data_IF_697190041527
#
_entry.id   IF_697190041527
#
_cell.length_a   1.000
_cell.length_b   1.000
_cell.length_c   1.000
_cell.angle_alpha   90.00
_cell.angle_beta   90.00
_cell.angle_gamma   90.00
#
_symmetry.space_group_name_H-M   'P 1'
#
loop_
_entity.id
_entity.type
_entity.pdbx_description
1 polymer ?
#
# COMPACT_ATOMS: atom_id res chain seq x y z
N UNK A 1 -0.03 -28.72 3.55
CA UNK A 1 1.57 -29.59 3.30
C UNK A 1 2.35 -28.09 2.06
N UNK A 2 1.75 -27.66 1.00
CA UNK A 2 2.18 -26.72 1.03
C UNK A 2 2.60 -25.13 1.83
N UNK A 3 1.84 -25.02 2.88
CA UNK A 3 1.69 -24.11 3.68
C UNK A 3 3.38 -24.27 4.93
N UNK A 4 3.43 -25.50 5.12
CA UNK A 4 4.86 -25.83 5.87
C UNK A 4 6.36 -25.65 4.87
N UNK A 5 6.43 -26.05 3.77
CA UNK A 5 6.90 -25.92 2.73
C UNK A 5 7.40 -24.60 2.65
N UNK A 6 6.34 -23.46 2.58
CA UNK A 6 6.77 -22.20 2.45
C UNK A 6 7.02 -21.63 3.90
N UNK A 7 6.67 -21.77 4.50
CA UNK A 7 7.14 -21.40 6.05
C UNK A 7 8.67 -22.12 6.29
N UNK A 8 9.11 -23.44 5.89
CA UNK A 8 10.14 -23.66 5.52
C UNK A 8 10.93 -22.85 5.02
N UNK A 9 10.62 -22.65 3.51
CA UNK A 9 11.37 -21.47 2.89
C UNK A 9 11.90 -19.71 3.56
N UNK A 10 10.28 -19.63 3.70
CA UNK A 10 10.41 -18.32 4.60
C UNK A 10 11.46 -18.20 5.94
N UNK A 11 11.46 -20.17 6.77
CA UNK A 11 12.34 -20.39 8.14
C UNK A 11 13.98 -19.93 6.94
N UNK A 12 14.55 -20.62 6.23
CA UNK A 12 15.70 -20.72 5.83
C UNK A 12 16.02 -19.26 5.61
N UNK A 13 15.22 -17.91 4.65
CA UNK A 13 15.94 -16.50 4.56
C UNK A 13 15.59 -15.98 6.09
N UNK A 14 15.02 -16.35 7.18
CA UNK A 14 14.78 -15.85 8.32
C UNK A 14 15.72 -16.83 9.42
N UNK A 15 16.17 -17.66 9.23
CA UNK A 15 16.96 -18.48 10.25
C UNK A 15 18.57 -17.50 10.65
N UNK A 16 18.45 -17.18 9.27
CA UNK A 16 20.09 -16.09 9.43
C UNK A 16 20.43 -14.95 9.80
N UNK A 17 18.99 -13.73 10.21
CA UNK A 17 19.08 -12.74 10.61
C UNK A 17 19.91 -12.64 11.60
N UNK A 18 21.77 -11.82 11.59
CA UNK A 18 22.57 -11.71 12.26
C UNK A 18 22.50 -10.70 12.94
N UNK A 19 22.74 -10.65 14.24
CA UNK A 19 22.62 -9.55 14.93
C UNK A 19 23.55 -7.89 14.49
N UNK A 20 24.11 -8.53 13.58
CA UNK A 20 24.62 -7.42 12.95
C UNK A 20 23.77 -6.62 11.35
N UNK A 21 22.79 -7.43 10.86
CA UNK A 21 21.82 -7.18 10.41
C UNK A 21 20.53 -6.32 11.20
N UNK A 22 20.41 -7.04 12.56
CA UNK A 22 19.04 -5.69 13.24
C UNK A 22 20.00 -4.46 13.75
N UNK A 23 21.11 -4.39 13.94
CA UNK A 23 22.27 -2.72 13.95
C UNK A 23 22.16 -2.15 12.78
N UNK A 24 22.41 -2.89 11.65
CA UNK A 24 22.24 -2.19 10.67
C UNK A 24 21.01 -1.65 10.55
N UNK A 25 19.87 -2.29 10.31
CA UNK A 25 18.53 -1.58 10.13
C UNK A 25 18.17 -0.12 11.54
N UNK A 26 18.57 -0.62 12.68
CA UNK A 26 18.90 0.57 14.33
C UNK A 26 19.14 1.71 13.72
N UNK A 27 20.57 1.68 12.92
CA UNK A 27 21.19 2.40 12.53
C UNK A 27 20.69 3.79 11.45
N UNK A 28 20.19 2.45 10.60
CA UNK A 28 19.11 3.22 9.50
C UNK A 28 18.07 3.92 9.41
N UNK A 29 17.71 3.57 10.96
CA UNK A 29 16.54 3.87 11.52
C UNK A 29 16.22 5.22 12.05
N UNK A 30 17.36 5.60 12.42
CA UNK A 30 18.26 6.77 13.53
C UNK A 30 18.28 7.84 12.03
N UNK A 31 18.56 7.44 11.00
CA UNK A 31 18.70 8.36 10.11
C UNK A 31 17.55 9.55 9.98
N UNK A 32 17.24 10.56 10.46
CA UNK A 32 16.02 11.65 10.70
C UNK A 32 15.54 11.61 8.99
N UNK A 33 14.29 11.10 8.84
CA UNK A 33 13.60 11.17 7.31
C UNK A 33 13.24 9.94 6.43
N UNK A 34 14.74 9.23 6.94
CA UNK A 34 14.93 7.44 5.98
C UNK A 34 13.47 7.04 6.13
N UNK A 35 12.97 6.70 5.13
CA UNK A 35 11.59 5.41 5.48
C UNK A 35 11.83 4.59 6.65
N UNK A 36 12.92 3.72 7.21
CA UNK A 36 12.74 3.12 8.05
C UNK A 36 13.06 4.09 9.14
N UNK A 37 13.25 5.63 9.36
CA UNK A 37 13.09 6.17 10.75
C UNK A 37 11.48 6.45 10.91
N UNK A 38 10.84 6.29 9.23
CA UNK A 38 9.32 7.17 9.75
C UNK A 38 8.62 5.53 9.93
N UNK A 39 9.18 4.26 9.33
CA UNK A 39 8.29 3.34 10.24
C UNK A 39 8.57 3.08 11.40
N UNK A 40 9.80 3.14 11.81
CA UNK A 40 10.01 2.77 13.21
C UNK A 40 9.31 4.08 14.11
N UNK A 41 9.04 5.13 14.01
CA UNK A 41 8.63 6.04 14.47
C UNK A 41 6.95 5.74 14.60
N UNK A 42 6.69 5.82 13.77
CA UNK A 42 5.28 4.89 13.64
C UNK A 42 4.89 3.74 14.43
N UNK A 43 5.90 2.97 14.46
CA UNK A 43 5.71 1.26 15.02
C UNK A 43 5.88 1.93 17.17
N UNK A 44 6.53 2.67 17.41
CA UNK A 44 7.22 3.99 18.74
C UNK A 44 5.50 4.00 19.00
N UNK A 45 4.90 5.14 18.35
CA UNK A 45 3.96 5.47 18.61
C UNK A 45 3.00 4.64 18.97
N UNK A 46 2.60 3.34 17.76
CA UNK A 46 1.59 2.61 18.26
C UNK A 46 1.54 1.92 19.08
N UNK A 47 2.76 1.27 19.83
CA UNK A 47 3.37 0.63 21.16
C UNK A 47 2.46 1.41 22.26
N UNK A 48 2.95 3.10 22.04
CA UNK A 48 2.01 3.46 23.30
C UNK A 48 0.30 3.73 23.16
N UNK A 49 0.27 3.54 22.06
CA UNK A 49 -1.59 3.56 21.90
C UNK A 49 -1.98 1.99 22.06
N UNK A 50 -1.19 1.25 21.93
CA UNK A 50 -1.46 0.16 22.66
C UNK A 50 -1.19 -0.60 24.08
N UNK A 51 -0.35 0.08 24.45
CA UNK A 51 -0.11 0.09 26.09
C UNK A 51 -1.42 0.98 26.78
N UNK A 52 -1.67 1.92 26.24
CA UNK A 52 -2.95 2.61 26.68
C UNK A 52 -4.04 1.49 26.39
N UNK A 53 -4.28 1.20 25.50
CA UNK A 53 -5.43 0.34 24.97
C UNK A 53 -4.87 -0.53 26.54
N UNK A 54 -4.12 -1.54 26.78
CA UNK A 54 -4.30 -2.38 27.60
C UNK A 54 -4.58 -1.78 28.81
N UNK A 55 -4.40 -0.48 29.65
CA UNK A 55 -4.49 -0.13 30.96
C UNK A 55 -6.07 0.01 30.42
N UNK A 56 -6.60 0.75 29.68
CA UNK A 56 -8.49 0.83 29.91
C UNK A 56 -8.79 -0.90 29.69
N UNK A 57 -8.81 -1.65 29.13
CA UNK A 57 -9.34 -2.88 28.76
C UNK A 57 -9.13 -3.37 30.55
N UNK A 58 -8.18 -3.19 31.04
CA UNK A 58 -8.41 -3.38 32.48
C UNK A 58 -9.20 -2.75 33.61
N UNK A 59 -9.16 -1.20 33.41
CA UNK A 59 -9.91 -0.35 33.88
C UNK A 59 -11.39 -0.79 33.53
N UNK A 60 -11.45 -0.95 32.05
CA UNK A 60 -13.15 -1.85 32.15
C UNK A 60 -13.82 -2.46 32.47
N UNK A 61 -12.65 -3.61 32.29
CA UNK A 61 -13.02 -4.84 33.47
C UNK A 61 -13.68 -4.65 34.99
N UNK A 62 -12.91 -3.63 35.49
CA UNK A 62 -13.05 -3.57 36.95
C UNK A 62 -14.52 -2.65 37.33
N UNK A 63 -14.56 -1.24 36.08
CA UNK A 63 -15.27 -0.17 36.45
C UNK A 63 -16.26 -0.02 34.79
N UNK A 64 -17.02 -0.68 34.09
CA UNK A 64 -17.53 -0.72 33.07
C UNK A 64 -18.44 0.79 32.48
N UNK A 65 -18.28 1.90 33.43
CA UNK A 65 -18.80 2.91 33.73
C UNK A 65 -18.64 3.78 31.90
N UNK A 66 -19.91 3.98 31.49
CA UNK A 66 -20.05 5.24 30.62
C UNK A 66 -18.61 5.99 30.03
N UNK A 67 -18.09 6.51 30.87
CA UNK A 67 -17.14 7.27 30.96
C UNK A 67 -15.96 6.24 30.38
N UNK A 68 -15.74 5.34 30.89
CA UNK A 68 -14.56 4.14 30.45
C UNK A 68 -15.13 3.27 28.59
N UNK A 69 -16.45 3.60 28.61
CA UNK A 69 -16.53 3.41 27.38
C UNK A 69 -16.42 4.55 26.18
N UNK A 70 -16.29 5.49 26.88
CA UNK A 70 -15.71 6.75 25.64
C UNK A 70 -14.74 6.59 25.16
N UNK A 71 -13.46 6.26 26.09
CA UNK A 71 -12.53 6.40 25.96
C UNK A 71 -12.16 5.21 25.56
N UNK A 72 -12.39 4.09 25.37
CA UNK A 72 -12.30 3.07 24.53
C UNK A 72 -12.65 3.46 22.94
N UNK A 73 -13.61 4.37 22.43
CA UNK A 73 -14.27 4.65 21.11
C UNK A 73 -13.08 4.89 20.64
N UNK A 74 -12.46 6.22 21.33
CA UNK A 74 -11.33 6.97 20.99
C UNK A 74 -10.05 6.41 20.91
N UNK A 75 -9.85 5.24 21.13
CA UNK A 75 -8.35 4.88 21.02
C UNK A 75 -8.75 3.69 20.48
N UNK A 76 -9.79 3.47 19.68
CA UNK A 76 -9.86 2.49 18.92
C UNK A 76 -9.98 3.30 17.55
N UNK A 77 -10.46 4.63 17.47
CA UNK A 77 -9.90 5.37 16.32
C UNK A 77 -8.52 5.50 15.90
N UNK A 78 -7.62 5.76 17.28
CA UNK A 78 -6.36 5.78 16.76
C UNK A 78 -5.79 4.66 16.42
N UNK A 79 -5.80 3.06 16.96
CA UNK A 79 -5.50 1.90 16.65
C UNK A 79 -5.74 2.10 15.20
N UNK A 80 -6.82 2.15 14.71
CA UNK A 80 -7.33 2.24 13.05
C UNK A 80 -5.95 3.03 12.35
N UNK A 81 -5.36 3.65 12.65
CA UNK A 81 -4.88 4.91 12.27
C UNK A 81 -3.26 3.97 11.51
N UNK A 82 -3.62 2.71 12.31
CA UNK A 82 -2.46 1.79 11.63
C UNK A 82 -2.84 0.84 10.15
N UNK A 83 -4.26 1.63 9.85
CA UNK A 83 -4.22 1.02 8.05
C UNK A 83 -3.63 1.75 7.50
N UNK A 84 -2.82 2.93 7.87
CA UNK A 84 -1.81 3.67 6.86
C UNK A 84 -0.89 3.18 6.82
N UNK A 85 -0.48 2.77 7.97
CA UNK A 85 1.24 2.40 8.21
C UNK A 85 1.29 1.04 7.79
N UNK A 86 0.28 0.43 7.43
CA UNK A 86 -0.24 -1.08 7.10
C UNK A 86 -0.18 -1.11 5.20
N UNK A 87 -1.07 0.48 4.72
CA UNK A 87 -1.12 0.05 3.20
C UNK A 87 0.41 0.85 2.84
N UNK A 88 0.97 1.47 3.45
CA UNK A 88 2.58 1.87 2.97
C UNK A 88 3.72 1.23 3.33
N UNK A 89 3.84 -0.01 3.83
CA UNK A 89 4.29 -1.03 3.85
C UNK A 89 4.00 -2.27 2.88
N UNK A 90 2.50 -2.00 2.90
CA UNK A 90 1.76 -2.78 1.64
C UNK A 90 1.82 -2.55 0.66
N UNK A 91 2.53 -1.51 0.36
CA UNK A 91 2.16 -1.17 -1.31
C UNK A 91 4.13 -0.60 -1.72
N UNK A 92 4.69 -0.27 -0.68
CA UNK A 92 6.06 0.20 -0.54
C UNK A 92 7.02 -0.90 -1.20
N UNK A 93 7.02 -1.78 0.14
CA UNK A 93 8.27 -2.60 0.77
C UNK A 93 7.98 -3.49 0.05
N UNK A 94 6.43 -4.79 0.69
CA UNK A 94 6.44 -5.85 0.13
C UNK A 94 6.60 -6.16 -1.06
N UNK A 95 6.08 -5.43 -2.23
CA UNK A 95 5.72 -5.42 -3.23
C UNK A 95 7.44 -5.85 -4.36
N UNK A 96 7.78 -4.56 -3.35
CA UNK A 96 9.52 -4.48 -4.26
C UNK A 96 10.49 -5.77 -3.79
N UNK A 97 10.13 -5.80 -2.36
CA UNK A 97 11.12 -7.19 -1.53
C UNK A 97 10.74 -8.63 -2.90
N UNK A 98 9.41 -8.27 -3.05
CA UNK A 98 9.56 -9.83 -3.74
C UNK A 98 9.78 -9.74 -5.42
N UNK A 99 9.49 -8.67 -5.95
CA UNK A 99 9.65 -8.44 -7.39
C UNK A 99 10.95 -8.02 -7.90
N UNK A 100 11.88 -7.58 -7.17
CA UNK A 100 13.36 -6.97 -7.41
C UNK A 100 13.99 -8.18 -6.38
N UNK A 101 13.69 -9.12 -5.54
CA UNK A 101 14.69 -9.69 -4.80
C UNK A 101 14.14 -11.40 -5.24
N UNK A 102 12.86 -12.02 -5.36
CA UNK A 102 12.38 -12.67 -5.33
C UNK A 102 12.31 -13.22 -4.05
N UNK A 103 11.85 -12.33 -2.84
CA UNK A 103 11.73 -12.80 -1.58
C UNK A 103 10.31 -12.50 -1.23
N UNK A 104 9.10 -13.54 -1.26
CA UNK A 104 7.99 -13.25 -1.12
C UNK A 104 7.43 -13.83 -0.24
N UNK A 105 7.78 -14.69 0.74
CA UNK A 105 7.62 -15.61 1.94
C UNK A 105 7.33 -15.11 3.40
N UNK A 106 8.14 -14.46 4.02
CA UNK A 106 7.99 -13.43 4.99
C UNK A 106 6.84 -12.34 5.11
N UNK A 107 6.53 -11.30 3.54
CA UNK A 107 6.15 -10.59 3.19
C UNK A 107 4.60 -10.96 2.78
N UNK A 108 4.19 -11.94 2.23
CA UNK A 108 3.48 -12.52 1.59
C UNK A 108 1.97 -13.00 3.46
N UNK A 109 2.81 -13.40 4.25
CA UNK A 109 2.19 -13.86 5.17
C UNK A 109 1.79 -12.50 5.98
N UNK A 110 2.97 -12.10 6.29
CA UNK A 110 2.56 -10.33 7.22
C UNK A 110 1.28 -9.80 6.37
N UNK A 111 1.44 -9.20 5.21
CA UNK A 111 0.87 -8.41 4.48
C UNK A 111 -0.81 -9.43 4.31
N UNK A 112 -0.86 -10.54 4.78
CA UNK A 112 -2.52 -11.08 5.20
C UNK A 112 -2.56 -10.86 6.61
N UNK A 113 -1.96 -10.95 7.70
CA UNK A 113 -1.87 -10.51 9.11
C UNK A 113 -2.67 -9.16 8.84
N UNK A 114 -1.69 -7.91 8.42
CA UNK A 114 -2.19 -7.05 8.77
C UNK A 114 -3.59 -6.90 7.80
N UNK A 115 -3.79 -7.15 7.10
CA UNK A 115 -5.50 -7.23 6.38
C UNK A 115 -6.36 -7.57 7.29
N UNK A 116 -5.91 -8.72 8.03
CA UNK A 116 -7.00 -9.09 9.54
C UNK A 116 -7.14 -8.50 10.38
N UNK A 117 -5.74 -7.80 10.58
CA UNK A 117 -5.86 -7.02 11.93
C UNK A 117 -6.86 -5.65 11.35
N UNK A 118 -6.55 -5.19 10.39
CA UNK A 118 -7.14 -4.09 10.10
C UNK A 118 -8.74 -3.95 9.88
N UNK A 119 -9.16 -5.33 8.87
CA UNK A 119 -10.93 -5.81 9.51
C UNK A 119 -11.35 -6.16 10.49
N UNK A 120 -10.46 -6.76 11.62
CA UNK A 120 -10.65 -6.70 13.13
C UNK A 120 -10.91 -5.62 13.76
N UNK A 121 -10.15 -4.67 13.52
CA UNK A 121 -10.12 -3.33 14.42
C UNK A 121 -11.52 -2.15 13.47
N UNK A 122 -11.68 -2.69 12.28
CA UNK A 122 -13.05 -2.24 11.64
C UNK A 122 -14.43 -2.94 12.32
N UNK A 123 -14.36 -4.20 12.20
CA UNK A 123 -15.67 -5.03 12.91
C UNK A 123 -15.65 -4.27 14.54
N UNK A 124 -14.80 -4.31 15.04
CA UNK A 124 -14.59 -3.97 15.99
C UNK A 124 -15.57 -2.53 16.31
N UNK A 125 -15.05 -1.33 15.73
CA UNK A 125 -15.14 0.01 15.19
C UNK A 125 -16.60 0.07 14.88
N UNK A 126 -17.59 -0.42 14.47
CA UNK A 126 -19.05 -0.98 13.89
C UNK A 126 -19.54 -1.81 14.80
N UNK A 127 -19.27 -2.54 15.76
CA UNK A 127 -20.04 -2.86 16.77
C UNK A 127 -20.71 -2.31 18.00
N UNK A 128 -21.29 -2.84 18.70
CA UNK A 128 -22.15 -1.90 19.85
C UNK A 128 -21.23 -2.68 21.13
N UNK A 129 -20.55 -1.42 21.53
CA UNK A 129 -19.15 -1.64 22.84
C UNK A 129 -19.84 -1.92 23.92
N UNK A 130 -20.27 -3.00 24.02
CA UNK A 130 -20.71 -3.38 25.78
C UNK A 130 -20.93 -4.58 26.13
N UNK A 131 -19.91 -5.70 25.58
CA UNK A 131 -19.81 -6.92 26.26
C UNK A 131 -18.53 -7.68 26.41
N UNK A 132 -17.96 -8.52 27.23
CA UNK A 132 -16.77 -8.58 27.38
C UNK A 132 -16.49 -9.26 26.42
N UNK A 133 -17.01 -10.42 25.41
CA UNK A 133 -16.61 -10.62 24.06
C UNK A 133 -15.73 -9.81 23.37
N UNK A 134 -16.41 -8.74 23.08
CA UNK A 134 -15.85 -7.21 22.48
C UNK A 134 -14.47 -7.01 23.05
N UNK A 135 -14.20 -6.59 24.36
CA UNK A 135 -13.05 -6.60 24.91
C UNK A 135 -11.80 -7.75 24.75
N UNK A 136 -12.33 -8.88 24.58
CA UNK A 136 -11.77 -10.29 24.26
C UNK A 136 -10.86 -10.01 22.78
N UNK A 137 -12.14 -9.65 22.10
CA UNK A 137 -11.56 -9.73 20.67
C UNK A 137 -10.29 -8.51 20.70
N UNK A 138 -10.39 -7.46 21.03
CA UNK A 138 -9.69 -5.53 21.21
C UNK A 138 -8.59 -6.27 21.62
N UNK A 139 -8.21 -7.27 22.65
CA UNK A 139 -7.14 -7.53 23.59
C UNK A 139 -6.22 -8.43 22.81
N UNK A 140 -7.33 -9.59 21.69
CA UNK A 140 -6.22 -10.05 20.67
C UNK A 140 -5.97 -9.21 19.56
N UNK A 141 -6.47 -8.66 18.98
CA UNK A 141 -6.25 -7.26 18.02
C UNK A 141 -4.97 -6.62 18.26
N UNK A 142 -4.72 -6.42 19.74
CA UNK A 142 -3.58 -5.41 19.85
C UNK A 142 -2.34 -6.55 20.45
N UNK A 143 -2.66 -7.52 20.84
CA UNK A 143 -1.10 -8.78 20.83
C UNK A 143 -0.71 -8.59 19.35
N UNK A 144 -1.87 -9.20 18.57
CA UNK A 144 -1.33 -9.32 16.76
C UNK A 144 -0.43 -8.48 16.50
N UNK A 145 -0.70 -7.34 16.30
CA UNK A 145 0.01 -5.73 16.30
C UNK A 145 0.99 -5.57 17.05
N UNK A 146 1.27 -5.74 18.57
CA UNK A 146 2.50 -6.17 19.13
C UNK A 146 3.54 -7.05 18.32
N UNK A 147 2.72 -8.38 17.97
CA UNK A 147 3.68 -9.47 17.11
C UNK A 147 4.06 -8.64 15.84
N UNK A 148 3.73 -7.97 15.06
CA UNK A 148 3.86 -7.37 13.95
C UNK A 148 4.58 -6.13 14.07
N UNK A 149 4.91 -5.26 15.04
CA UNK A 149 5.32 -4.20 15.38
C UNK A 149 7.03 -5.24 15.63
N UNK A 150 6.93 -6.22 16.46
CA UNK A 150 8.48 -7.25 16.57
C UNK A 150 8.78 -7.48 15.43
N UNK A 151 7.60 -8.32 14.52
CA UNK A 151 8.31 -8.68 13.03
C UNK A 151 8.86 -7.93 12.22
N UNK A 152 8.60 -6.69 12.26
CA UNK A 152 8.82 -5.89 11.46
C UNK A 152 10.34 -5.19 11.67
N UNK A 153 10.30 -4.78 13.23
CA UNK A 153 11.67 -4.41 13.71
C UNK A 153 12.59 -5.28 13.54
N UNK A 154 12.68 -6.59 13.50
CA UNK A 154 13.65 -7.56 14.34
C UNK A 154 14.06 -8.61 12.88
N UNK A 155 12.68 -8.60 12.24
CA UNK A 155 13.01 -9.46 10.71
C UNK A 155 12.87 -8.54 9.52
N UNK A 156 12.11 -7.86 9.09
CA UNK A 156 11.68 -7.72 7.20
C UNK A 156 12.31 -5.98 7.78
N UNK A 157 12.33 -5.43 8.42
CA UNK A 157 13.66 -3.95 8.16
C UNK A 157 15.13 -4.88 8.45
N UNK A 158 15.41 -5.54 8.83
CA UNK A 158 16.70 -6.54 8.94
C UNK A 158 17.02 -6.53 7.57
N UNK A 159 16.19 -7.15 6.55
CA UNK A 159 15.38 -7.69 5.53
C UNK A 159 16.25 -7.12 4.61
N UNK A 160 14.92 -5.49 4.64
CA UNK A 160 14.87 -4.65 3.78
C UNK A 160 16.41 -3.65 3.64
N UNK A 161 17.49 -3.46 5.32
CA UNK A 161 18.68 -2.66 4.84
C UNK A 161 19.51 -3.99 4.13
N UNK A 162 19.42 -4.79 4.04
CA UNK A 162 20.41 -6.08 4.00
C UNK A 162 20.15 -5.88 2.25
N UNK A 163 19.09 -5.52 1.54
CA UNK A 163 18.99 -6.19 0.24
C UNK A 163 18.53 -4.58 -0.94
N UNK A 164 17.87 -3.86 -0.18
CA UNK A 164 17.47 -2.22 -0.83
C UNK A 164 19.01 -1.25 -0.50
N UNK A 165 18.79 -0.82 -2.34
CA UNK A 165 20.15 0.16 -2.48
C UNK A 165 19.14 1.89 -2.25
N UNK A 166 20.62 2.64 -1.80
CA UNK A 166 19.94 3.85 -1.20
C UNK A 166 18.86 4.88 -2.67
N UNK A 167 19.01 4.18 -3.83
CA UNK A 167 18.45 4.37 -4.71
C UNK A 167 17.04 4.42 -4.35
N UNK A 168 16.84 2.93 -3.99
CA UNK A 168 15.18 2.40 -4.07
C UNK A 168 14.81 3.16 -2.94
N UNK A 169 15.74 3.80 -1.60
CA UNK A 169 15.45 3.89 -0.12
C UNK A 169 14.83 5.31 -0.80
N UNK A 170 15.19 6.48 -1.61
CA UNK A 170 14.51 7.58 -2.50
C UNK A 170 13.62 7.21 -2.93
N UNK A 171 12.77 6.47 -4.06
CA UNK A 171 12.06 6.32 -4.67
C UNK A 171 11.07 5.83 -3.18
N UNK A 172 11.12 5.34 -2.81
CA UNK A 172 10.03 4.64 -1.05
C UNK A 172 9.69 5.93 -0.73
N UNK A 173 11.15 6.74 -0.08
CA UNK A 173 10.93 8.58 0.22
C UNK A 173 9.70 8.82 -0.27
N UNK A 174 10.41 9.15 -1.75
CA UNK A 174 9.50 10.02 -2.70
C UNK A 174 7.75 9.38 -2.93
N UNK A 175 7.66 8.24 -2.85
CA UNK A 175 6.26 7.78 -2.99
C UNK A 175 5.38 7.33 -1.59
N UNK A 176 6.63 7.31 -0.46
CA UNK A 176 5.71 7.70 0.94
C UNK A 176 5.42 8.95 0.97
N UNK A 177 5.72 10.25 0.03
CA UNK A 177 5.28 11.34 0.63
C UNK A 177 3.68 11.39 0.30
N UNK A 178 3.21 10.37 -0.56
CA UNK A 178 1.64 10.49 -0.91
C UNK A 178 0.45 10.08 0.10
N UNK A 179 1.40 9.44 1.06
CA UNK A 179 0.07 8.80 2.66
C UNK A 179 -0.23 9.46 3.75
N UNK A 180 -1.15 9.87 4.13
CA UNK A 180 -1.43 10.42 5.40
C UNK A 180 -0.03 10.43 6.58
N UNK A 181 -0.39 10.78 7.33
CA UNK A 181 0.27 10.66 8.10
C UNK A 181 -0.24 9.27 9.66
N UNK A 182 0.36 8.83 10.18
CA UNK A 182 -0.01 7.87 10.87
C UNK A 182 0.72 8.24 12.29
N UNK A 183 -0.16 8.79 13.08
CA UNK A 183 0.19 9.57 14.69
C UNK A 183 1.45 9.71 14.61
N UNK A 184 2.21 9.85 13.46
CA UNK A 184 3.09 11.04 13.34
C UNK A 184 3.10 11.38 12.42
N UNK A 185 4.51 12.59 11.77
CA UNK A 185 4.09 13.82 11.13
C UNK A 185 5.35 12.89 10.15
N UNK A 186 5.55 13.13 9.20
CA UNK A 186 6.13 13.05 7.65
C UNK A 186 7.35 14.11 7.98
N UNK A 187 8.72 13.44 8.12
CA UNK A 187 9.70 14.21 8.17
C UNK A 187 10.70 14.00 7.11
N UNK A 188 10.93 15.11 6.60
CA UNK A 188 11.95 15.56 4.82
C UNK A 188 13.08 14.16 5.50
N UNK A 189 13.93 14.31 4.00
CA UNK A 189 14.77 13.47 4.04
C UNK A 189 15.76 14.33 3.03
N UNK A 190 16.91 14.90 3.85
CA UNK A 190 17.55 16.36 3.07
C UNK A 190 17.97 15.50 1.63
N UNK A 191 18.83 14.30 2.01
CA UNK A 191 19.42 13.43 1.09
C UNK A 191 18.71 13.26 0.36
N UNK A 192 17.47 11.99 0.29
CA UNK A 192 16.31 12.16 -0.76
C UNK A 192 16.08 13.48 -1.92
N UNK A 193 15.21 14.08 -0.84
CA UNK A 193 15.47 15.54 -1.69
C UNK A 193 16.19 16.13 -2.75
N UNK A 194 17.86 15.91 -2.27
CA UNK A 194 18.91 16.38 -3.34
C UNK A 194 19.38 15.45 -4.09
N UNK A 195 18.87 14.52 -4.23
CA UNK A 195 19.27 12.89 -4.85
C UNK A 195 17.77 12.97 -6.07
N UNK A 196 16.53 13.11 -5.51
CA UNK A 196 15.85 12.94 -6.13
C UNK A 196 15.58 14.29 -7.78
N UNK A 197 16.28 15.75 -6.52
CA UNK A 197 16.13 17.14 -7.59
C UNK A 197 17.24 16.89 -8.88
N UNK A 198 18.34 16.32 -8.50
CA UNK A 198 19.29 15.83 -9.49
C UNK A 198 18.59 15.20 -10.89
N UNK A 199 17.54 13.69 -10.46
CA UNK A 199 17.47 12.62 -10.79
C UNK A 199 15.74 13.73 -12.53
N UNK A 200 15.64 14.29 -11.37
CA UNK A 200 14.59 15.24 -12.22
C UNK A 200 15.11 16.17 -13.35
N UNK A 201 16.42 16.79 -13.29
CA UNK A 201 17.07 17.62 -14.05
C UNK A 201 17.57 17.21 -14.99
N UNK A 202 17.77 15.56 -15.23
CA UNK A 202 18.40 14.58 -16.21
C UNK A 202 17.41 14.07 -16.83
N UNK A 203 15.73 14.16 -16.67
CA UNK A 203 15.44 13.44 -17.00
C UNK A 203 14.73 14.63 -18.59
N UNK A 204 15.00 14.74 -19.22
CA UNK A 204 14.33 15.83 -20.31
C UNK A 204 13.36 14.87 -21.34
N UNK A 205 12.14 14.71 -21.54
CA UNK A 205 11.49 14.46 -22.52
C UNK A 205 12.09 15.16 -23.78
N UNK A 206 12.21 13.85 -24.97
CA UNK A 206 12.91 14.01 -25.77
C UNK A 206 11.85 15.41 -26.76
N UNK A 207 12.41 16.21 -27.71
CA UNK A 207 11.45 16.28 -28.94
C UNK A 207 10.85 15.88 -29.95
N UNK A 208 11.10 14.44 -29.39
CA UNK A 208 10.75 13.73 -30.39
C UNK A 208 9.01 14.02 -30.71
N UNK A 209 8.19 13.46 -31.99
CA UNK A 209 7.32 13.73 -32.29
C UNK A 209 6.58 12.08 -32.70
N UNK A 210 5.80 12.15 -31.26
CA UNK A 210 4.71 10.74 -31.73
C UNK A 210 3.54 10.98 -32.29
N UNK A 211 3.34 10.37 -33.85
CA UNK A 211 2.15 10.22 -34.61
C UNK A 211 1.51 9.09 -34.44
N UNK A 212 0.11 9.92 -34.64
CA UNK A 212 -0.88 8.39 -34.45
C UNK A 212 -1.84 9.23 -35.35
N UNK A 213 -2.64 7.86 -36.23
CA UNK A 213 -3.74 8.43 -37.11
C UNK A 213 -4.28 9.44 -37.00
N UNK A 214 -4.91 9.94 -35.82
CA UNK A 214 -5.83 11.19 -35.40
C UNK A 214 -5.18 12.29 -35.47
N UNK A 215 -4.02 12.55 -35.59
CA UNK A 215 -3.33 13.57 -34.84
C UNK A 215 -1.40 13.46 -34.01
N UNK A 216 -0.60 14.11 -33.92
CA UNK A 216 0.58 13.65 -33.58
C UNK A 216 0.63 14.98 -31.99
N UNK A 217 1.80 14.13 -30.97
CA UNK A 217 1.47 15.00 -29.56
C UNK A 217 3.61 15.02 -29.89
N UNK A 218 3.85 15.84 -28.87
CA UNK A 218 5.25 15.62 -28.38
C UNK A 218 4.83 15.05 -26.88
N UNK A 219 5.48 13.58 -26.44
CA UNK A 219 5.79 13.64 -25.44
C UNK A 219 5.12 14.37 -23.89
N UNK A 220 5.90 15.25 -23.91
CA UNK A 220 5.49 16.64 -23.12
C UNK A 220 3.49 17.01 -23.33
N UNK A 221 3.53 16.89 -24.40
CA UNK A 221 2.11 17.33 -24.58
C UNK A 221 1.32 16.06 -24.41
N UNK A 222 1.38 14.90 -24.89
CA UNK A 222 0.58 13.85 -24.16
C UNK A 222 0.24 13.31 -22.74
N UNK A 223 1.43 13.49 -22.28
CA UNK A 223 1.67 13.32 -20.59
C UNK A 223 0.92 14.79 -19.83
N UNK A 224 0.96 16.03 -20.36
CA UNK A 224 0.21 16.88 -20.09
C UNK A 224 -1.66 16.63 -20.27
N UNK A 225 -1.52 16.20 -21.56
CA UNK A 225 -3.30 15.55 -21.82
C UNK A 225 -3.66 14.95 -21.05
N UNK A 226 -3.02 13.54 -20.67
CA UNK A 226 -3.51 12.25 -19.39
C UNK A 226 -3.55 13.25 -18.54
N UNK A 227 -2.62 13.80 -17.59
CA UNK A 227 -2.76 14.75 -16.51
C UNK A 227 -3.94 15.40 -16.58
N UNK A 228 -4.62 16.07 -17.18
CA UNK A 228 -5.67 17.02 -17.13
C UNK A 228 -7.11 16.04 -17.50
N UNK A 229 -6.58 14.49 -17.89
CA UNK A 229 -8.26 13.75 -18.09
C UNK A 229 -8.74 13.87 -16.49
N UNK A 230 -10.33 13.92 -16.58
CA UNK A 230 -10.55 13.86 -14.97
C UNK A 230 -10.95 12.23 -14.52
N UNK A 231 -9.92 11.69 -14.86
CA UNK A 231 -9.89 9.76 -14.28
C UNK A 231 -8.42 9.96 -14.42
N UNK A 232 -8.21 8.65 -13.23
CA UNK A 232 -6.98 8.00 -13.00
C UNK A 232 -6.31 7.07 -14.15
N UNK A 233 -5.51 6.79 -14.56
CA UNK A 233 -5.49 6.10 -15.38
C UNK A 233 -4.01 5.24 -15.48
N UNK A 234 -4.40 3.83 -14.82
CA UNK A 234 -3.21 3.33 -14.95
C UNK A 234 -2.79 2.22 -16.56
N UNK A 235 -1.84 1.99 -16.90
CA UNK A 235 -1.84 1.09 -18.16
C UNK A 235 -1.03 -0.52 -17.72
N UNK A 236 -1.03 -1.26 -17.86
CA UNK A 236 -0.78 -2.72 -18.13
C UNK A 236 -0.38 -3.25 -19.03
N UNK A 237 0.80 -3.62 -19.91
CA UNK A 237 1.07 -4.11 -20.97
C UNK A 237 0.67 -5.94 -21.09
N UNK A 238 0.80 -6.29 -22.08
CA UNK A 238 0.85 -7.83 -22.62
C UNK A 238 1.41 -8.68 -21.93
N UNK A 239 2.62 -8.41 -21.38
CA UNK A 239 3.31 -8.90 -20.48
C UNK A 239 2.74 -8.83 -19.09
N UNK A 240 1.47 -8.18 -18.20
CA UNK A 240 1.21 -8.18 -17.32
C UNK A 240 1.81 -6.87 -16.19
N UNK A 241 3.08 -6.20 -17.32
CA UNK A 241 4.16 -4.98 -16.46
C UNK A 241 2.97 -3.89 -16.35
N UNK A 242 3.11 -3.68 -14.76
CA UNK A 242 2.74 -1.48 -15.27
C UNK A 242 3.59 -0.71 -16.00
N UNK A 243 3.34 -0.48 -16.76
CA UNK A 243 3.82 0.59 -17.34
C UNK A 243 3.81 2.01 -17.52
N UNK A 244 2.67 2.38 -16.91
CA UNK A 244 2.18 4.08 -16.93
C UNK A 244 1.20 4.19 -15.76
N UNK A 245 1.03 5.20 -15.23
CA UNK A 245 0.20 5.77 -14.50
C UNK A 245 0.30 7.52 -14.25
N UNK A 246 -0.76 8.15 -15.21
CA UNK A 246 -0.66 9.56 -14.89
C UNK A 246 -0.55 10.08 -13.93
N UNK A 247 0.00 11.45 -13.30
CA UNK A 247 0.27 11.54 -12.48
C UNK A 247 -0.80 12.79 -11.54
N UNK A 248 -0.15 13.24 -10.64
CA UNK A 248 -1.20 14.09 -9.43
C UNK A 248 -1.84 13.50 -8.64
N UNK A 249 -2.93 14.16 -7.60
CA UNK A 249 -3.38 13.43 -6.67
C UNK A 249 -4.34 12.31 -7.03
N UNK A 250 -4.06 11.03 -6.25
CA UNK A 250 -4.80 9.84 -6.87
C UNK A 250 -5.53 9.35 -5.22
N UNK A 251 -6.97 9.17 -5.99
CA UNK A 251 -7.69 8.38 -4.89
C UNK A 251 -7.18 6.82 -4.22
N UNK A 252 -6.76 6.41 -5.41
CA UNK A 252 -6.28 5.14 -5.27
C UNK A 252 -4.71 5.30 -5.55
N UNK A 253 -3.65 5.29 -3.89
CA UNK A 253 -2.13 5.36 -4.63
C UNK A 253 -1.38 4.22 -5.45
N UNK A 254 -0.72 4.57 -6.14
CA UNK A 254 0.20 4.12 -7.32
C UNK A 254 1.63 4.54 -6.54
N UNK A 255 2.45 3.49 -6.11
CA UNK A 255 3.58 3.89 -5.86
C UNK A 255 3.91 4.13 -7.29
N UNK A 256 5.13 4.92 -7.79
CA UNK A 256 6.03 5.12 -8.90
C UNK A 256 7.16 4.05 -9.37
N UNK A 257 7.54 3.39 -7.89
CA UNK A 257 8.35 2.51 -7.86
C UNK A 257 7.46 0.69 -8.46
N UNK A 258 5.93 1.18 -8.65
CA UNK A 258 5.95 -0.37 -9.54
C UNK A 258 5.93 -0.30 -10.74
N UNK A 259 6.50 1.43 -11.21
CA UNK A 259 6.14 0.96 -12.83
C UNK A 259 7.33 -0.11 -13.06
N UNK A 260 7.28 -1.06 -14.35
CA UNK A 260 8.21 -1.76 -14.60
C UNK A 260 7.96 -3.26 -13.59
N UNK A 261 7.13 -3.29 -13.00
CA UNK A 261 6.87 -4.51 -12.19
C UNK A 261 5.19 -5.27 -12.70
N UNK A 262 5.73 -6.75 -12.08
CA UNK A 262 4.05 -6.96 -12.52
C UNK A 262 3.44 -6.74 -11.79
N UNK A 263 2.13 -6.43 -12.19
CA UNK A 263 0.89 -6.02 -11.89
C UNK A 263 0.23 -7.27 -10.23
N UNK A 264 0.66 -8.39 -10.07
CA UNK A 264 -0.08 -9.16 -9.61
C UNK A 264 0.97 -9.26 -8.49
N UNK A 265 2.42 -8.68 -8.46
CA UNK A 265 3.04 -8.24 -6.80
C UNK A 265 2.37 -7.23 -6.20
N UNK A 266 2.07 -6.40 -7.02
CA UNK A 266 1.40 -5.06 -6.60
C UNK A 266 0.17 -5.45 -5.18
N UNK A 267 -0.29 -6.74 -5.23
CA UNK A 267 -1.49 -6.99 -4.45
C UNK A 267 -1.08 -7.93 -3.45
N UNK A 268 -2.33 -8.06 -2.66
CA UNK A 268 -2.10 -8.98 -1.44
C UNK A 268 -2.46 -10.47 -1.97
N UNK A 269 -2.09 -11.62 -1.27
CA UNK A 269 -2.31 -12.55 -2.26
C UNK A 269 -3.70 -13.44 -2.25
N UNK A 270 -5.02 -12.88 -1.45
CA UNK A 270 -5.96 -13.18 -1.73
C UNK A 270 -6.49 -12.20 -3.07
N UNK A 271 -6.03 -11.02 -3.03
CA UNK A 271 -6.84 -10.08 -4.85
C UNK A 271 -5.42 -10.02 -5.32
N UNK A 272 -4.43 -10.69 -5.58
CA UNK A 272 -3.21 -11.34 -6.71
C UNK A 272 -4.29 -12.52 -7.61
N UNK A 273 -5.50 -13.51 -7.04
CA UNK A 273 -5.84 -14.33 -7.94
C UNK A 273 -6.84 -13.79 -8.13
N UNK A 274 -7.41 -12.66 -7.97
CA UNK A 274 -8.27 -12.11 -8.74
C UNK A 274 -8.24 -11.34 -10.43
N UNK A 275 -6.72 -10.35 -9.56
CA UNK A 275 -6.36 -10.03 -10.51
C UNK A 275 -5.60 -11.05 -11.67
N UNK A 276 -4.86 -11.86 -11.63
CA UNK A 276 -4.91 -12.89 -12.80
C UNK A 276 -5.99 -13.57 -13.59
N UNK A 277 -7.29 -13.60 -12.56
CA UNK A 277 -8.18 -13.99 -13.07
C UNK A 277 -9.10 -12.79 -14.05
N UNK A 278 -9.07 -11.88 -13.99
CA UNK A 278 -9.33 -10.65 -15.00
C UNK A 278 -8.88 -10.49 -16.30
N UNK A 279 -7.39 -10.72 -15.77
CA UNK A 279 -6.55 -10.34 -16.73
C UNK A 279 -6.70 -11.56 -17.63
N UNK A 280 -6.79 -12.85 -17.41
CA UNK A 280 -7.03 -13.88 -18.12
C UNK A 280 -8.02 -13.92 -18.89
N UNK A 281 -9.38 -13.01 -18.67
CA UNK A 281 -10.64 -13.41 -19.21
C UNK A 281 -10.12 -12.03 -20.25
N UNK A 282 -9.36 -11.04 -19.91
CA UNK A 282 -9.25 -10.29 -21.03
C UNK A 282 -8.34 -10.95 -22.54
N UNK A 283 -7.55 -11.75 -21.93
CA UNK A 283 -6.33 -12.30 -22.71
C UNK A 283 -7.31 -13.02 -23.97
N UNK A 284 -7.87 -14.06 -22.93
CA UNK A 284 -8.77 -14.91 -23.85
C UNK A 284 -10.11 -14.15 -24.51
N UNK A 285 -10.32 -13.10 -24.33
CA UNK A 285 -11.54 -12.41 -25.26
C UNK A 285 -13.31 -13.23 -24.36
N UNK A 286 -12.89 -13.78 -23.29
CA UNK A 286 -13.78 -14.08 -22.49
C UNK A 286 -14.39 -12.63 -21.87
N UNK A 287 -14.07 -11.40 -21.61
CA UNK A 287 -14.41 -10.50 -21.59
C UNK A 287 -13.78 -9.58 -21.84
N UNK A 288 -13.91 -8.01 -22.60
CA UNK A 288 -13.06 -7.33 -22.54
C UNK A 288 -13.44 -5.78 -21.20
N UNK A 289 -14.31 -6.01 -20.08
CA UNK A 289 -14.93 -4.96 -19.41
C UNK A 289 -15.11 -5.34 -18.18
N UNK A 290 -14.44 -4.95 -16.75
CA UNK A 290 -14.79 -5.29 -15.59
C UNK A 290 -15.32 -3.80 -15.31
N UNK A 291 -16.47 -3.88 -14.27
CA UNK A 291 -16.50 -2.04 -13.61
C UNK A 291 -17.03 -2.37 -12.26
N UNK A 292 -16.52 -1.50 -11.43
CA UNK A 292 -16.77 -1.96 -10.12
C UNK A 292 -17.00 -0.58 -9.56
N UNK A 293 -18.00 0.00 -8.56
CA UNK A 293 -19.00 0.52 -8.61
C UNK A 293 -18.79 0.88 -6.99
N UNK A 294 -18.49 1.69 -6.36
CA UNK A 294 -17.98 1.74 -4.34
C UNK A 294 -17.58 3.18 -4.29
N UNK A 295 -18.33 3.20 -2.85
CA UNK A 295 -17.64 4.68 -2.03
C UNK A 295 -16.07 4.12 -1.44
N UNK A 296 -15.51 5.49 -1.62
CA UNK A 296 -13.94 5.87 -0.90
C UNK A 296 -14.22 6.78 -0.74
N UNK A 297 -13.75 6.87 1.09
CA UNK A 297 -14.11 7.91 1.83
C UNK A 297 -15.09 8.90 1.59
N UNK A 298 -16.59 8.28 1.12
CA UNK A 298 -17.68 8.89 1.41
C UNK A 298 -17.76 9.78 -0.18
N UNK A 299 -16.81 9.65 -1.06
CA UNK A 299 -16.99 10.36 -2.67
C UNK A 299 -17.36 8.61 -3.22
N UNK A 300 -18.57 8.52 -4.01
CA UNK A 300 -18.61 7.44 -5.23
C UNK A 300 -17.77 7.34 -6.21
N UNK A 301 -17.32 6.03 -6.95
CA UNK A 301 -16.64 6.05 -7.26
C UNK A 301 -16.99 4.97 -8.32
N UNK A 302 -16.47 5.10 -9.60
CA UNK A 302 -16.36 4.18 -10.32
C UNK A 302 -14.63 3.96 -11.08
N UNK A 303 -14.76 2.49 -11.12
CA UNK A 303 -13.15 2.06 -11.26
C UNK A 303 -13.60 0.78 -12.44
N UNK A 304 -12.94 1.36 -13.24
CA UNK A 304 -13.14 0.14 -14.61
C UNK A 304 -11.91 -0.38 -15.43
N UNK A 305 -11.68 -1.96 -14.98
CA UNK A 305 -10.87 -2.68 -16.11
C UNK A 305 -11.05 -2.91 -17.65
N UNK A 306 -10.32 -3.08 -18.44
CA UNK A 306 -10.65 -2.54 -19.67
C UNK A 306 -9.75 -3.13 -20.68
N UNK A 307 -10.12 -4.14 -21.40
CA UNK A 307 -8.66 -4.78 -22.28
C UNK A 307 -8.50 -4.18 -23.39
N UNK A 308 -7.38 -3.70 -23.53
CA UNK A 308 -6.98 -2.87 -24.79
C UNK A 308 -6.21 -3.71 -25.33
N UNK A 309 -6.98 -3.54 -26.76
CA UNK A 309 -6.58 -4.41 -28.05
C UNK A 309 -6.50 -3.45 -29.45
N UNK A 310 -5.33 -4.15 -30.06
CA UNK A 310 -4.88 -3.44 -31.57
C UNK A 310 -6.06 -3.50 -32.67
N UNK A 311 -5.41 -2.85 -33.33
CA UNK A 311 -6.47 -2.64 -34.51
C UNK A 311 -6.64 -4.14 -35.28
N UNK A 312 -6.37 -5.07 -34.96
CA UNK A 312 -6.40 -6.46 -35.51
C UNK A 312 -7.68 -7.33 -34.56
N UNK A 313 -7.68 -6.54 -32.93
CA UNK A 313 -8.41 -7.57 -32.04
C UNK A 313 -7.55 -8.18 -30.94
N UNK A 314 -6.47 -8.41 -31.47
CA UNK A 314 -5.28 -8.74 -30.43
C UNK A 314 -4.97 -7.83 -29.22
N UNK A 315 -5.23 -8.54 -28.08
CA UNK A 315 -4.69 -7.80 -26.79
C UNK A 315 -3.65 -7.57 -26.83
N UNK A 316 -3.28 -6.02 -26.06
CA UNK A 316 -2.20 -5.73 -25.85
C UNK A 316 -1.82 -4.80 -24.85
N UNK A 317 -2.37 -5.14 -23.69
CA UNK A 317 -2.69 -4.63 -21.94
C UNK A 317 -4.22 -4.30 -21.61
N UNK A 318 -3.76 -3.93 -20.07
CA UNK A 318 -5.12 -3.76 -19.42
C UNK A 318 -5.32 -2.20 -19.11
N UNK A 319 -6.08 -1.16 -19.25
CA UNK A 319 -6.51 -0.01 -18.98
C UNK A 319 -7.16 -0.12 -17.64
N UNK A 320 -6.99 0.43 -16.69
CA UNK A 320 -7.67 0.81 -15.18
C UNK A 320 -7.74 2.57 -15.05
N UNK A 321 -9.22 2.83 -14.93
CA UNK A 321 -9.72 3.74 -15.11
C UNK A 321 -10.43 4.08 -13.73
N UNK A 322 -10.04 4.91 -12.93
CA UNK A 322 -10.81 5.66 -11.67
C UNK A 322 -11.58 7.04 -11.77
N UNK A 323 -12.75 6.99 -11.86
CA UNK A 323 -13.68 8.19 -12.16
C UNK A 323 -14.48 8.55 -10.62
N UNK A 324 -13.88 9.66 -10.05
CA UNK A 324 -15.32 10.34 -9.40
C UNK A 324 -15.98 11.04 -9.73
N UNK A 325 -17.79 10.01 -9.07
CA UNK A 325 -18.85 10.21 -9.47
C UNK A 325 -20.05 11.05 -8.48
N UNK A 326 -19.16 11.69 -8.02
CA UNK A 326 -19.98 12.92 -7.07
C UNK A 326 -20.42 14.18 -7.85
N UNK A 327 -19.51 14.66 -8.89
CA UNK A 327 -20.19 15.82 -9.60
C UNK A 327 -21.63 15.18 -10.55
N UNK A 328 -21.55 14.04 -11.13
CA UNK A 328 -22.67 13.31 -11.85
C UNK A 328 -23.48 13.16 -10.91
N UNK A 329 -23.75 12.47 -10.10
CA UNK A 329 -24.31 12.57 -8.52
C UNK A 329 -25.16 13.74 -8.34
N UNK A 330 -24.42 14.73 -7.76
CA UNK A 330 -25.29 16.17 -7.83
C UNK A 330 -25.54 16.68 -9.06
N UNK A 331 -25.23 16.57 -10.13
CA UNK A 331 -25.98 16.84 -11.43
C UNK A 331 -27.53 16.26 -11.51
N UNK A 332 -27.83 14.91 -11.05
CA UNK A 332 -28.93 14.10 -11.20
C UNK A 332 -29.52 14.14 -9.50
N UNK A 333 -29.02 14.34 -8.98
CA UNK A 333 -29.94 14.87 -7.43
C UNK A 333 -31.05 16.02 -7.57
N UNK A 334 -30.73 16.93 -8.36
CA UNK A 334 -31.27 18.03 -8.62
C UNK A 334 -32.50 17.26 -9.59
#
# INVERSE_FOLDING_TARGET
MEEKNIEASAARVTSNITIEKREAAKKQAEIVGHPLHLFTKENEALTEVINKTKSLIKDIKIDPSDDNNRKIIEIIDNLRKVAIHYAKKGDLLYPHMKAKYDISGPSDVMWSVDDEIRDELKFIADSDFRNAEYLGRLEHAITRMEEMIYKEQNIFFPICTKFFTDEEWYKIYQDSKDYAPCLVDFVKWPEAEAALSKENATSNATDDIINLPGGHFTPAQLRAMLNTLPVEISFIDENDINCFFNEGPKLFKRAGMAIGRDVYSCHPPKIEMMVRSIIGDFKSGARDKVSVWMEKEGIPVLVEYIAVRDDNGQYIGTMECVQKMDEAKKHFEK
#
